data_IF_598447916356
#
_entry.id   IF_598447916356
#
_cell.length_a   1.000
_cell.length_b   1.000
_cell.length_c   1.000
_cell.angle_alpha   90.00
_cell.angle_beta   90.00
_cell.angle_gamma   90.00
#
_symmetry.space_group_name_H-M   'P 1'
#
loop_
_entity.id
_entity.type
_entity.pdbx_description
1 polymer ?
#
# COMPACT_ATOMS: atom_id res chain seq x y z
N UNK A 1 -20.61 37.03 16.05
CA UNK A 1 -20.71 35.64 15.92
C UNK A 1 -21.56 35.51 14.31
N UNK A 2 -20.66 35.28 13.56
CA UNK A 2 -20.70 34.55 12.22
C UNK A 2 -21.24 33.13 11.70
N UNK A 3 -22.07 32.79 10.47
CA UNK A 3 -22.47 31.96 11.14
C UNK A 3 -22.28 30.48 10.84
N UNK A 4 -21.98 29.53 11.56
CA UNK A 4 -22.06 28.02 11.38
C UNK A 4 -23.11 27.41 11.02
N UNK A 5 -22.77 26.61 9.93
CA UNK A 5 -23.91 25.67 9.01
C UNK A 5 -23.56 26.00 7.57
N UNK A 6 -22.99 26.76 6.86
CA UNK A 6 -22.82 25.96 5.60
C UNK A 6 -23.11 24.61 5.56
N UNK A 7 -23.95 23.87 4.91
CA UNK A 7 -23.55 22.48 5.10
C UNK A 7 -22.67 22.05 4.81
N UNK A 8 -21.85 21.41 4.62
CA UNK A 8 -20.80 20.71 4.18
C UNK A 8 -21.36 19.42 3.47
N UNK A 9 -21.64 19.29 2.50
CA UNK A 9 -22.24 17.98 1.61
C UNK A 9 -20.70 17.50 1.64
N UNK A 10 -20.47 15.90 2.17
CA UNK A 10 -19.14 15.29 1.84
C UNK A 10 -19.25 15.53 0.52
N UNK A 11 -18.00 15.93 -0.23
CA UNK A 11 -18.19 16.05 -1.44
C UNK A 11 -16.94 14.76 -1.99
N UNK A 12 -17.43 13.49 -2.66
CA UNK A 12 -16.80 12.01 -2.59
C UNK A 12 -16.39 12.24 -4.05
N UNK A 13 -14.29 12.28 -4.45
CA UNK A 13 -13.56 12.15 -4.98
C UNK A 13 -13.47 11.29 -5.72
N UNK A 14 -13.47 10.83 -6.61
CA UNK A 14 -12.49 9.45 -7.04
C UNK A 14 -11.60 9.89 -7.98
N UNK A 15 -10.18 9.62 -7.95
CA UNK A 15 -9.26 9.49 -8.60
C UNK A 15 -9.31 8.41 -9.76
N UNK A 16 -8.60 9.39 -10.49
CA UNK A 16 -8.45 8.26 -11.91
C UNK A 16 -7.60 7.43 -11.84
N UNK A 17 -7.87 5.67 -12.33
CA UNK A 17 -7.32 5.28 -12.23
C UNK A 17 -5.49 5.03 -12.60
N UNK A 18 -4.97 4.70 -12.08
CA UNK A 18 -3.28 5.39 -11.99
C UNK A 18 -2.58 4.09 -12.12
N UNK A 19 -1.48 3.74 -12.54
CA UNK A 19 -0.52 2.71 -12.94
C UNK A 19 0.80 3.42 -12.62
N UNK A 20 1.83 2.53 -12.37
CA UNK A 20 2.99 2.80 -11.73
C UNK A 20 4.14 1.18 -11.64
N UNK A 21 5.07 1.82 -11.24
CA UNK A 21 5.96 0.65 -10.79
C UNK A 21 6.81 1.01 -9.64
N UNK A 22 7.24 -0.33 -9.26
CA UNK A 22 7.92 -0.20 -7.93
C UNK A 22 9.08 -0.76 -7.72
N UNK A 23 10.06 0.04 -7.13
CA UNK A 23 11.20 -0.31 -7.00
C UNK A 23 12.10 -0.45 -5.78
N UNK A 24 12.46 -1.44 -5.22
CA UNK A 24 12.72 -1.73 -3.88
C UNK A 24 14.20 -2.64 -3.53
N UNK A 25 14.22 -2.74 -2.50
CA UNK A 25 15.29 -3.71 -1.80
C UNK A 25 14.87 -4.40 -0.43
N UNK A 26 14.63 -5.74 -0.43
CA UNK A 26 14.05 -6.09 0.56
C UNK A 26 15.12 -6.92 1.49
N UNK A 27 15.01 -7.01 2.28
CA UNK A 27 15.95 -7.23 3.77
C UNK A 27 14.97 -8.27 4.62
N UNK A 28 15.61 -9.51 4.34
CA UNK A 28 14.73 -10.46 5.33
C UNK A 28 16.09 -10.71 6.76
N UNK A 29 15.60 -11.10 7.92
CA UNK A 29 16.16 -12.09 8.80
C UNK A 29 15.50 -13.23 9.88
N UNK A 30 15.58 -14.34 9.79
CA UNK A 30 15.79 -14.79 10.49
C UNK A 30 15.40 -14.92 11.50
N UNK A 31 14.08 -15.61 12.70
CA UNK A 31 14.33 -15.33 13.99
C UNK A 31 13.29 -16.38 14.62
N UNK A 32 13.67 -16.61 15.89
CA UNK A 32 13.19 -17.97 16.45
C UNK A 32 13.99 -19.35 16.30
N UNK A 33 14.72 -19.49 15.15
CA UNK A 33 15.25 -20.45 14.92
C UNK A 33 16.17 -21.02 15.31
N UNK A 34 16.93 -22.46 15.37
CA UNK A 34 18.25 -22.75 15.74
C UNK A 34 19.65 -22.39 14.76
N UNK A 35 19.68 -21.99 13.45
CA UNK A 35 20.54 -21.37 12.95
C UNK A 35 19.81 -19.91 12.23
N UNK A 36 19.87 -18.74 12.54
CA UNK A 36 19.23 -17.80 11.76
C UNK A 36 20.24 -17.17 11.03
N UNK A 37 19.40 -16.86 9.73
CA UNK A 37 20.37 -16.43 8.81
C UNK A 37 19.55 -14.99 7.88
N UNK A 38 20.46 -13.93 7.07
CA UNK A 38 20.13 -12.88 6.89
C UNK A 38 19.62 -12.60 5.30
N UNK A 39 18.99 -12.51 4.41
CA UNK A 39 18.77 -12.43 3.26
C UNK A 39 18.54 -10.80 2.60
N UNK A 40 19.02 -10.53 1.62
CA UNK A 40 19.17 -9.15 1.05
C UNK A 40 18.25 -9.75 -0.80
N UNK A 41 17.20 -9.22 -1.50
CA UNK A 41 16.95 -9.27 -2.87
C UNK A 41 16.35 -8.07 -3.80
N UNK A 42 16.47 -7.90 -4.68
CA UNK A 42 15.92 -6.58 -4.97
C UNK A 42 14.17 -6.91 -5.30
N UNK A 43 13.43 -6.08 -5.13
CA UNK A 43 12.04 -6.08 -5.31
C UNK A 43 11.86 -4.92 -6.60
N UNK A 44 10.89 -5.94 -7.96
CA UNK A 44 10.75 -5.11 -8.75
C UNK A 44 8.79 -5.89 -8.80
N UNK A 45 8.07 -4.23 -9.21
CA UNK A 45 6.65 -4.90 -9.43
C UNK A 45 5.89 -3.34 -10.12
N UNK A 46 4.76 -3.85 -10.89
CA UNK A 46 4.06 -2.95 -11.17
C UNK A 46 3.03 -2.89 -10.73
N UNK A 47 2.49 -1.89 -11.02
CA UNK A 47 0.85 -1.31 -9.61
C UNK A 47 0.03 -0.42 -10.63
N UNK A 48 -1.33 -0.65 -10.37
CA UNK A 48 -2.29 -0.31 -10.74
C UNK A 48 -3.14 0.23 -10.13
N UNK A 49 -3.91 0.89 -9.85
CA UNK A 49 -4.71 1.37 -8.81
C UNK A 49 -6.26 2.35 -9.24
N UNK A 50 -6.80 2.74 -8.05
CA UNK A 50 -7.94 3.90 -7.65
C UNK A 50 -7.41 4.29 -6.68
N UNK A 51 -7.99 5.65 -6.09
CA UNK A 51 -7.91 6.28 -5.11
C UNK A 51 -9.54 6.95 -5.10
N UNK A 52 -9.85 7.60 -3.55
CA UNK A 52 -10.88 8.45 -3.68
C UNK A 52 -10.43 9.30 -2.53
N UNK A 53 -11.18 10.29 -2.14
CA UNK A 53 -11.05 11.20 -1.36
C UNK A 53 -12.31 11.72 -0.35
N UNK A 54 -12.69 11.84 0.39
CA UNK A 54 -13.84 12.38 1.63
C UNK A 54 -13.43 13.54 1.75
N UNK A 55 -14.20 14.33 1.65
CA UNK A 55 -13.98 16.05 1.97
C UNK A 55 -15.14 15.91 3.56
N UNK A 56 -14.38 15.96 4.39
CA UNK A 56 -14.55 15.88 6.00
C UNK A 56 -14.94 16.72 5.94
N UNK A 57 -14.09 18.19 6.40
CA UNK A 57 -14.31 19.63 6.51
C UNK A 57 -13.02 20.40 5.14
N UNK A 58 -13.59 21.45 5.08
CA UNK A 58 -12.57 22.20 3.83
C UNK A 58 -11.05 22.17 4.46
N UNK A 59 -10.36 21.54 5.80
CA UNK A 59 -8.72 21.45 5.93
C UNK A 59 -8.79 20.03 5.98
N UNK A 60 -9.50 19.52 5.63
CA UNK A 60 -9.33 17.39 6.23
C UNK A 60 -10.00 16.83 5.12
N UNK A 61 -9.24 15.77 4.17
CA UNK A 61 -9.81 14.97 3.20
C UNK A 61 -9.67 13.81 3.84
N UNK A 62 -10.63 12.90 3.59
CA UNK A 62 -9.98 11.17 4.38
C UNK A 62 -9.89 10.75 2.82
N UNK A 63 -8.60 9.96 2.58
CA UNK A 63 -8.19 9.61 1.35
C UNK A 63 -8.07 7.69 1.47
N UNK A 64 -8.61 6.96 0.92
CA UNK A 64 -8.54 5.81 0.41
C UNK A 64 -7.68 6.11 -1.07
N UNK A 65 -6.75 4.53 -1.13
CA UNK A 65 -5.94 4.00 -2.09
C UNK A 65 -6.16 2.73 -2.24
N UNK A 66 -6.53 1.97 -3.25
CA UNK A 66 -6.48 0.29 -3.61
C UNK A 66 -5.77 0.27 -4.71
N UNK A 67 -4.72 -0.32 -4.76
CA UNK A 67 -3.64 -1.05 -5.86
C UNK A 67 -4.01 -2.54 -5.98
N UNK A 68 -3.74 -3.14 -7.22
CA UNK A 68 -3.18 -4.33 -7.46
C UNK A 68 -1.43 -4.36 -7.56
N UNK A 69 -0.88 -5.18 -7.00
CA UNK A 69 0.53 -5.12 -7.60
C UNK A 69 1.20 -6.51 -8.18
N UNK A 70 1.63 -6.56 -9.10
CA UNK A 70 2.48 -7.67 -10.06
C UNK A 70 3.57 -7.62 -9.91
N UNK A 71 4.15 -8.26 -9.48
CA UNK A 71 6.06 -8.58 -9.11
C UNK A 71 6.23 -9.27 -9.95
N UNK A 72 7.69 -8.64 -10.44
CA UNK A 72 8.35 -8.79 -11.63
C UNK A 72 9.64 -9.83 -11.31
N UNK A 73 9.65 -9.35 -9.51
CA UNK A 73 11.03 -10.21 -9.11
C UNK A 73 10.32 -9.91 -7.30
N UNK A 74 10.52 -11.21 -6.99
CA UNK A 74 9.98 -11.43 -5.84
C UNK A 74 11.08 -12.67 -5.62
N UNK A 75 11.88 -11.70 -4.10
CA UNK A 75 13.04 -12.56 -3.81
C UNK A 75 12.44 -13.34 -2.83
N UNK A 76 12.92 -15.02 -2.60
CA UNK A 76 12.53 -16.28 -2.07
C UNK A 76 13.29 -15.92 -0.47
N UNK A 77 12.64 -15.84 0.50
CA UNK A 77 13.78 -15.86 1.71
C UNK A 77 12.86 -17.51 2.46
N UNK A 78 13.94 -18.45 2.36
CA UNK A 78 13.18 -19.63 3.24
C UNK A 78 14.38 -19.93 4.18
N UNK A 79 13.70 -20.62 5.04
CA UNK A 79 14.71 -21.57 6.41
C UNK A 79 14.59 -22.94 5.39
N UNK A 80 15.67 -23.24 5.84
CA UNK A 80 15.80 -24.98 5.49
C UNK A 80 14.79 -25.64 6.24
N UNK A 81 14.10 -26.46 5.39
CA UNK A 81 13.53 -27.47 6.49
C UNK A 81 12.02 -27.15 6.42
N UNK A 82 11.64 -26.37 6.11
CA UNK A 82 9.89 -25.97 6.40
C UNK A 82 9.10 -25.77 4.73
N UNK A 83 9.75 -26.62 3.81
CA UNK A 83 8.86 -26.81 2.46
C UNK A 83 8.61 -25.69 1.78
N UNK A 84 7.74 -25.43 0.42
CA UNK A 84 7.79 -24.29 -0.35
C UNK A 84 6.06 -24.17 -0.06
N UNK A 85 6.26 -22.35 0.60
CA UNK A 85 5.21 -22.32 1.00
C UNK A 85 4.78 -21.08 -0.23
N UNK A 86 3.23 -20.75 -0.35
CA UNK A 86 2.57 -20.42 -1.76
C UNK A 86 3.00 -19.31 -2.41
N UNK A 87 3.38 -19.03 -3.33
CA UNK A 87 3.81 -17.69 -4.13
C UNK A 87 2.57 -17.11 -4.90
N UNK A 88 1.65 -15.66 -4.59
CA UNK A 88 0.69 -15.27 -5.15
C UNK A 88 1.27 -14.43 -6.33
N UNK A 89 1.07 -14.59 -7.44
CA UNK A 89 1.27 -13.92 -8.47
C UNK A 89 0.69 -12.55 -8.80
N UNK A 90 0.04 -12.25 -7.81
CA UNK A 90 -0.89 -11.07 -7.98
C UNK A 90 -0.76 -10.38 -6.25
N UNK A 91 -0.58 -9.01 -5.55
CA UNK A 91 -1.19 -8.60 -4.46
C UNK A 91 -1.66 -7.53 -4.28
N UNK A 92 -2.72 -7.70 -3.60
CA UNK A 92 -3.81 -6.45 -3.38
C UNK A 92 -3.02 -5.54 -2.48
N UNK A 93 -3.46 -3.94 -1.97
CA UNK A 93 -2.64 -2.97 -1.53
C UNK A 93 -3.92 -2.36 -1.10
N UNK A 94 -4.21 -2.04 0.02
CA UNK A 94 -4.99 -0.96 0.21
C UNK A 94 -4.41 0.10 1.59
N UNK A 95 -4.81 1.33 1.25
CA UNK A 95 -4.00 2.81 2.24
C UNK A 95 -5.13 3.71 2.43
N UNK A 96 -5.56 3.92 3.72
CA UNK A 96 -6.62 5.05 4.28
C UNK A 96 -5.55 5.71 4.91
N UNK A 97 -5.62 7.52 4.92
CA UNK A 97 -4.80 8.67 5.39
C UNK A 97 -5.73 9.99 4.99
N UNK A 98 -4.91 10.43 6.04
CA UNK A 98 -6.10 11.96 6.47
C UNK A 98 -5.01 12.80 5.58
N UNK A 99 -5.43 13.75 4.56
CA UNK A 99 -4.81 15.10 3.93
C UNK A 99 -5.37 16.38 4.61
N UNK A 100 -4.44 16.89 5.09
CA UNK A 100 -4.79 18.35 5.56
C UNK A 100 -4.38 19.24 4.53
N UNK A 101 -5.53 20.44 4.30
CA UNK A 101 -5.68 21.47 3.46
C UNK A 101 -4.82 22.60 3.99
N UNK A 102 -3.57 23.24 3.95
CA UNK A 102 -3.58 24.45 4.80
C UNK A 102 -3.16 25.59 3.71
#
# INVERSE_FOLDING_TARGET
MPPLARAVRPRFEVGVPCAGFELGRMHAEGYGVSDPDEGNGLWMALRGGAAAAWVVAPWVRLRLRLEAVVPLKHPRFVLEGVGEVHEPSVAARAALGLELAF
#
